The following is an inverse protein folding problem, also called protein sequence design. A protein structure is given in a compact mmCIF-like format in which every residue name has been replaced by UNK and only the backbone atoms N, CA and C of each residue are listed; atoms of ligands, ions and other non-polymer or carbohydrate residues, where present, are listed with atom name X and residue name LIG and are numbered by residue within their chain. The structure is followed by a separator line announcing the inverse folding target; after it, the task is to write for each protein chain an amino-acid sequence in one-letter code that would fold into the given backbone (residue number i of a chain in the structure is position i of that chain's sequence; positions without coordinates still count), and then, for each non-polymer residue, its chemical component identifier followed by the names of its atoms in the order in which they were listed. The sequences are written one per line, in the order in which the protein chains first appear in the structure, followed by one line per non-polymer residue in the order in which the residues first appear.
data_IF_764271787095
#
_entry.id   IF_764271787095
#
_cell.length_a   1.000
_cell.length_b   1.000
_cell.length_c   1.000
_cell.angle_alpha   90.00
_cell.angle_beta   90.00
_cell.angle_gamma   90.00
#
_symmetry.space_group_name_H-M   'P 1'
#
loop_
_entity.id
_entity.type
_entity.pdbx_description
1 polymer ?
#
# COMPACT_ATOMS: atom_id res chain seq x y z
N UNK A 1 2.91 -21.71 -8.20
CA UNK A 1 3.94 -20.40 -8.21
C UNK A 1 4.88 -20.78 -9.57
N UNK A 2 4.92 -19.91 -10.45
CA UNK A 2 6.19 -20.17 -11.53
C UNK A 2 7.19 -19.75 -11.02
N UNK A 3 8.49 -20.41 -11.66
CA UNK A 3 10.07 -20.02 -11.29
C UNK A 3 10.25 -18.55 -11.29
N UNK A 4 9.70 -17.87 -12.55
CA UNK A 4 10.07 -16.64 -12.97
C UNK A 4 9.45 -15.67 -11.62
N UNK A 5 8.55 -15.66 -11.41
CA UNK A 5 8.15 -15.14 -10.48
C UNK A 5 8.30 -15.22 -9.19
N UNK A 6 8.81 -16.58 -8.29
CA UNK A 6 9.93 -16.66 -7.48
C UNK A 6 11.12 -16.04 -7.71
N UNK A 7 11.38 -16.08 -8.32
CA UNK A 7 12.58 -15.62 -8.80
C UNK A 7 12.99 -13.82 -8.18
N UNK A 8 12.38 -13.27 -9.28
CA UNK A 8 11.37 -11.83 -9.12
C UNK A 8 11.25 -11.16 -7.49
N UNK A 9 10.19 -12.30 -7.32
CA UNK A 9 10.45 -12.14 -5.63
C UNK A 9 11.26 -12.04 -4.81
N UNK A 10 12.26 -12.81 -4.59
CA UNK A 10 13.47 -13.18 -3.95
C UNK A 10 14.71 -11.93 -4.51
N UNK A 11 14.39 -11.66 -5.66
CA UNK A 11 15.25 -10.25 -5.66
C UNK A 11 14.53 -8.89 -5.16
N UNK A 12 13.29 -8.79 -5.42
CA UNK A 12 12.92 -7.20 -4.66
C UNK A 12 12.62 -7.76 -3.46
N UNK A 13 12.48 -8.69 -2.28
CA UNK A 13 13.12 -8.83 -0.98
C UNK A 13 14.28 -8.99 -0.70
N UNK A 14 15.26 -9.37 -1.38
CA UNK A 14 16.69 -8.84 -0.99
C UNK A 14 17.07 -7.25 -1.28
N UNK A 15 16.36 -6.64 -2.62
CA UNK A 15 16.35 -5.31 -2.48
C UNK A 15 15.45 -4.31 -1.35
N UNK A 16 14.62 -5.42 -0.84
CA UNK A 16 14.09 -4.76 0.36
C UNK A 16 14.55 -4.78 1.47
N UNK A 17 15.33 -5.51 1.62
CA UNK A 17 16.53 -5.88 3.21
C UNK A 17 18.14 -5.11 3.12
N UNK A 18 18.04 -5.03 2.06
CA UNK A 18 19.70 -4.22 2.37
C UNK A 18 19.75 -3.08 1.01
N UNK A 19 18.82 -2.57 1.04
CA UNK A 19 18.91 -0.84 0.12
C UNK A 19 18.32 0.10 1.04
N UNK A 20 18.91 1.10 1.28
CA UNK A 20 17.63 2.00 2.47
C UNK A 20 16.91 2.51 1.19
N UNK A 21 15.45 1.83 1.58
CA UNK A 21 14.46 2.43 0.82
C UNK A 21 13.09 2.77 1.58
N UNK A 22 13.06 4.47 1.02
CA UNK A 22 11.97 5.19 1.17
C UNK A 22 10.58 4.36 1.00
N UNK A 23 9.44 4.04 1.33
CA UNK A 23 8.14 3.99 1.76
C UNK A 23 6.98 4.70 1.91
N UNK A 24 5.98 4.96 1.16
CA UNK A 24 4.57 5.60 1.75
C UNK A 24 3.58 4.43 1.72
N UNK A 25 3.06 4.34 2.68
CA UNK A 25 1.40 3.57 3.01
C UNK A 25 0.75 3.91 3.23
N UNK A 26 -0.63 3.25 2.92
CA UNK A 26 -2.17 3.38 3.24
C UNK A 26 -3.19 2.30 2.82
N UNK A 27 -4.07 2.67 4.12
CA UNK A 27 -5.33 1.63 3.69
C UNK A 27 -6.16 2.42 3.44
N UNK A 28 -7.10 1.51 1.85
CA UNK A 28 -8.29 2.07 1.45
C UNK A 28 -9.44 1.34 1.46
N UNK A 29 -10.34 1.24 1.20
CA UNK A 29 -11.14 0.27 0.37
C UNK A 29 -11.25 0.20 -0.79
N UNK A 30 -11.42 -0.76 -1.24
CA UNK A 30 -11.33 -2.00 -2.59
C UNK A 30 -12.29 -1.00 -3.50
N UNK A 31 -13.36 -0.42 -3.44
CA UNK A 31 -13.85 0.73 -4.16
C UNK A 31 -13.13 2.09 -4.51
N UNK A 32 -12.25 2.51 -3.80
CA UNK A 32 -11.53 3.19 -4.13
C UNK A 32 -11.01 3.75 -5.71
N UNK A 33 -11.44 4.52 -6.44
CA UNK A 33 -10.98 5.30 -7.55
C UNK A 33 -11.62 4.06 -8.64
N UNK A 34 -12.86 3.79 -7.94
CA UNK A 34 -14.15 3.41 -8.89
C UNK A 34 -13.11 2.08 -9.50
N UNK A 35 -13.34 1.56 -8.46
CA UNK A 35 -13.22 -0.13 -8.87
C UNK A 35 -11.66 -0.62 -9.17
N UNK A 36 -10.43 0.62 -9.40
CA UNK A 36 -9.42 0.24 -10.44
C UNK A 36 -8.14 -0.59 -9.63
N UNK A 37 -8.19 -0.08 -8.44
CA UNK A 37 -7.83 -1.64 -7.28
C UNK A 37 -8.19 -2.80 -7.34
N UNK A 38 -8.93 -2.96 -7.02
CA UNK A 38 -10.18 -4.38 -7.34
C UNK A 38 -9.47 -4.83 -8.78
N UNK A 39 -9.67 -4.14 -9.74
CA UNK A 39 -9.33 -4.31 -11.03
C UNK A 39 -8.19 -4.77 -10.95
N UNK A 40 -6.76 -4.30 -10.29
CA UNK A 40 -5.41 -4.67 -10.18
C UNK A 40 -5.28 -6.11 -9.58
N UNK A 41 -6.20 -5.83 -8.75
CA UNK A 41 -5.97 -7.71 -7.66
C UNK A 41 -6.63 -8.56 -8.16
N UNK A 42 -7.51 -8.33 -9.27
CA UNK A 42 -8.51 -9.33 -9.44
C UNK A 42 -8.17 -10.08 -11.12
N UNK A 43 -7.47 -9.19 -11.48
CA UNK A 43 -6.85 -9.56 -12.78
C UNK A 43 -6.01 -10.61 -12.95
N UNK A 44 -5.45 -11.21 -14.09
CA UNK A 44 -4.50 -11.99 -14.18
C UNK A 44 -3.01 -11.24 -13.69
N UNK A 45 -2.42 -12.22 -12.65
CA UNK A 45 -0.62 -11.64 -12.65
C UNK A 45 -0.09 -11.65 -13.70
N UNK A 46 -0.31 -12.12 -14.90
CA UNK A 46 0.46 -11.80 -16.33
C UNK A 46 -0.22 -10.74 -17.42
N UNK A 47 -1.39 -10.52 -16.28
CA UNK A 47 -1.63 -9.23 -17.67
C UNK A 47 -0.80 -8.44 -17.31
N UNK A 48 -0.10 -7.25 -18.49
CA UNK A 48 0.92 -6.45 -18.51
C UNK A 48 -0.02 -4.95 -17.68
N UNK A 49 0.42 -4.55 -16.42
CA UNK A 49 -0.57 -2.68 -16.39
C UNK A 49 0.16 -1.75 -16.67
N UNK A 50 -0.07 -1.10 -17.04
CA UNK A 50 0.07 0.13 -18.17
C UNK A 50 1.15 1.10 -17.04
N UNK A 51 2.02 1.48 -17.38
CA UNK A 51 3.11 2.18 -16.43
C UNK A 51 3.92 1.50 -15.64
N UNK A 52 4.19 -0.06 -15.88
CA UNK A 52 4.65 -1.12 -15.39
C UNK A 52 5.92 -1.45 -15.87
N UNK A 53 7.02 -2.28 -15.72
CA UNK A 53 8.12 -2.89 -16.53
C UNK A 53 7.77 -4.61 -16.02
N UNK A 54 7.29 -4.87 -15.03
CA UNK A 54 6.96 -6.11 -14.41
C UNK A 54 5.79 -6.25 -13.59
N UNK A 55 5.02 -7.15 -13.22
CA UNK A 55 3.79 -7.22 -12.84
C UNK A 55 4.24 -9.12 -12.09
N UNK A 56 3.90 -9.03 -10.59
CA UNK A 56 3.74 -10.31 -10.19
C UNK A 56 2.71 -10.62 -8.86
N UNK A 57 2.20 -11.33 -8.38
CA UNK A 57 1.48 -11.91 -7.66
C UNK A 57 2.15 -13.25 -6.75
N UNK A 58 1.72 -12.77 -5.46
CA UNK A 58 2.14 -13.54 -4.58
C UNK A 58 0.86 -14.35 -3.34
N UNK A 59 0.58 -15.24 -3.65
CA UNK A 59 -0.38 -15.82 -2.54
C UNK A 59 0.08 -16.42 -0.99
N UNK A 60 0.43 -15.76 -0.15
CA UNK A 60 0.58 -16.31 0.77
C UNK A 60 -0.41 -17.41 1.51
N UNK A 61 -0.06 -18.58 1.80
CA UNK A 61 -0.70 -19.27 2.68
C UNK A 61 -0.25 -19.72 3.78
N UNK A 62 -0.19 -18.59 4.90
CA UNK A 62 -0.09 -18.81 6.21
C UNK A 62 -1.31 -19.42 7.25
N UNK A 63 -1.07 -20.61 7.33
CA UNK A 63 -1.67 -21.67 8.64
C UNK A 63 -2.87 -22.12 8.28
N UNK A 64 -3.31 -22.22 6.35
CA UNK A 64 -4.16 -22.82 6.28
C UNK A 64 -5.73 -21.70 5.94
N UNK A 65 -5.88 -20.55 6.51
CA UNK A 65 -6.22 -19.79 6.33
C UNK A 65 -6.50 -18.94 4.80
N UNK A 66 -7.46 -18.26 4.61
CA UNK A 66 -7.81 -17.50 3.01
C UNK A 66 -6.30 -16.69 2.78
N UNK A 67 -5.92 -17.08 1.78
CA UNK A 67 -4.52 -16.40 1.28
C UNK A 67 -4.85 -15.23 1.01
N UNK A 68 -3.78 -14.42 1.63
CA UNK A 68 -3.46 -13.19 1.33
C UNK A 68 -2.62 -12.86 0.02
N UNK A 69 -3.89 -12.03 -0.73
CA UNK A 69 -3.07 -11.47 -2.09
C UNK A 69 -2.83 -10.76 -1.92
N UNK A 70 -1.33 -10.67 -2.91
CA UNK A 70 -0.76 -9.52 -2.61
C UNK A 70 -0.11 -9.32 -3.93
N UNK A 71 -0.31 -7.95 -4.80
CA UNK A 71 0.38 -7.79 -6.20
C UNK A 71 1.65 -6.73 -6.06
N UNK A 72 2.20 -7.21 -6.56
CA UNK A 72 3.73 -6.37 -6.34
C UNK A 72 3.88 -5.38 -8.53
N UNK A 73 3.91 -4.69 -8.45
CA UNK A 73 4.16 -3.60 -9.51
C UNK A 73 5.12 -3.01 -9.77
N UNK A 74 6.12 -3.07 -10.66
CA UNK A 74 7.48 -2.44 -10.68
C UNK A 74 6.91 -1.51 -11.43
N UNK A 75 7.70 -0.69 -11.34
CA UNK A 75 6.95 1.25 -12.07
C UNK A 75 8.55 1.24 -13.07
N UNK A 76 9.78 1.05 -12.52
CA UNK A 76 11.02 1.47 -13.18
C UNK A 76 11.56 0.16 -14.13
N UNK A 77 12.08 0.39 -15.35
CA UNK A 77 12.84 -0.31 -16.21
C UNK A 77 14.39 -0.03 -15.89
N UNK A 78 15.44 -0.58 -16.92
CA UNK A 78 17.07 -0.36 -16.90
C UNK A 78 17.07 1.17 -17.07
N UNK A 79 16.77 1.63 -17.37
CA UNK A 79 16.90 3.32 -18.02
C UNK A 79 16.92 3.85 -16.88
N UNK A 80 16.59 3.63 -15.80
CA UNK A 80 16.19 4.06 -14.18
C UNK A 80 17.46 4.19 -13.27
N UNK A 81 17.81 5.20 -12.82
CA UNK A 81 19.16 4.47 -11.69
C UNK A 81 18.60 4.25 -10.89
N UNK A 82 17.26 3.71 -10.21
CA UNK A 82 16.76 3.45 -9.01
C UNK A 82 15.38 2.59 -9.44
N UNK A 83 15.46 1.64 -8.01
CA UNK A 83 14.01 1.15 -8.57
C UNK A 83 12.80 1.77 -7.37
N UNK A 84 11.72 1.42 -7.99
CA UNK A 84 10.30 1.69 -7.83
C UNK A 84 9.57 0.52 -7.48
N UNK A 85 8.42 -0.02 -7.17
CA UNK A 85 7.23 -0.43 -7.04
C UNK A 85 6.41 -0.42 -5.93
N UNK A 86 5.26 -1.13 -6.82
CA UNK A 86 4.22 -0.63 -5.41
C UNK A 86 3.26 -2.11 -5.29
N UNK A 87 3.31 -2.24 -3.75
CA UNK A 87 2.59 -3.49 -3.42
C UNK A 87 1.39 -3.47 -2.99
N UNK A 88 0.45 -4.05 -3.15
CA UNK A 88 -1.30 -4.36 -2.77
C UNK A 88 -1.64 -5.27 -2.41
N UNK A 89 -1.71 -5.25 -1.27
CA UNK A 89 -2.45 -6.42 -0.53
C UNK A 89 -3.93 -6.21 0.12
N UNK A 90 -4.42 -7.64 -0.33
CA UNK A 90 -5.78 -7.54 0.41
C UNK A 90 -5.63 -7.78 1.83
N UNK A 91 -6.29 -7.26 2.63
CA UNK A 91 -6.23 -7.04 3.91
C UNK A 91 -7.83 -8.02 4.28
N UNK A 92 -7.63 -8.57 5.51
CA UNK A 92 -8.96 -8.89 6.14
C UNK A 92 -10.27 -8.27 5.86
N UNK A 93 -11.20 -8.35 5.09
CA UNK A 93 -12.72 -7.31 5.26
C UNK A 93 -12.29 -6.30 3.33
N UNK A 94 -12.79 -5.36 3.16
CA UNK A 94 -12.99 -4.73 1.92
C UNK A 94 -12.05 -3.78 2.38
N UNK A 95 -10.78 -3.85 2.80
CA UNK A 95 -9.92 -2.78 3.07
C UNK A 95 -8.95 -3.67 2.23
N UNK A 96 -7.80 -2.34 1.55
CA UNK A 96 -6.96 -3.00 0.35
C UNK A 96 -5.55 -1.90 1.15
N UNK A 97 -4.66 -2.75 1.73
CA UNK A 97 -2.84 -2.30 1.83
C UNK A 97 -2.37 -1.57 0.68
N UNK A 98 -1.98 -0.41 0.45
CA UNK A 98 -1.24 -0.18 -0.78
C UNK A 98 -0.23 0.67 -0.30
N UNK A 99 1.68 0.18 -0.50
CA UNK A 99 2.53 0.43 -0.11
C UNK A 99 3.06 0.81 -1.75
N UNK A 100 3.88 2.31 -1.80
CA UNK A 100 4.83 2.44 -2.70
C UNK A 100 6.53 2.78 -2.09
N UNK A 101 7.41 1.71 -2.32
CA UNK A 101 8.92 1.54 -2.16
C UNK A 101 9.47 2.20 -3.30
N UNK A 102 10.19 2.79 -3.07
CA UNK A 102 11.71 3.78 -3.55
C UNK A 102 13.10 3.34 -3.09
N UNK A 103 13.87 3.41 -3.96
CA UNK A 103 15.68 3.83 -3.49
C UNK A 103 15.69 4.84 -4.48
N UNK A 104 15.19 5.60 -4.81
CA UNK A 104 14.82 7.49 -5.44
C UNK A 104 15.85 8.58 -4.25
N UNK A 105 17.13 8.92 -4.58
CA UNK A 105 17.33 9.39 -4.01
C UNK A 105 16.23 10.80 -3.58
N UNK A 106 16.15 10.73 -2.26
CA UNK A 106 15.21 12.35 -1.53
C UNK A 106 15.73 13.68 -2.21
N UNK A 107 15.17 14.12 -2.97
CA UNK A 107 15.30 15.48 -3.62
C UNK A 107 15.46 16.68 -2.27
N UNK A 108 14.27 16.65 -1.31
CA UNK A 108 14.42 16.64 0.07
C UNK A 108 14.66 15.81 1.26
N UNK A 109 15.20 16.62 2.47
CA UNK A 109 15.47 15.69 3.22
C UNK A 109 14.46 15.26 4.15
N UNK A 110 13.54 16.13 4.22
CA UNK A 110 12.24 16.17 4.77
C UNK A 110 10.66 16.59 4.51
N UNK A 111 9.83 16.49 4.11
CA UNK A 111 8.17 16.35 3.76
C UNK A 111 7.70 15.22 3.44
N UNK A 112 6.60 15.41 2.60
CA UNK A 112 5.72 14.37 2.38
C UNK A 112 6.75 13.45 1.45
N UNK A 113 6.22 12.33 0.97
CA UNK A 113 6.90 11.52 0.01
C UNK A 113 6.41 12.13 -1.63
N UNK A 114 5.92 12.69 -1.84
CA UNK A 114 5.82 13.62 -2.92
C UNK A 114 6.84 14.43 -3.14
N UNK A 115 6.75 15.39 -2.79
CA UNK A 115 8.31 16.13 -2.76
C UNK A 115 9.89 16.27 -2.51
N UNK A 116 9.88 14.61 -2.09
CA UNK A 116 10.66 13.93 -1.81
C UNK A 116 10.74 12.95 -3.16
N UNK A 117 10.67 12.31 -3.41
CA UNK A 117 10.40 11.55 -4.74
C UNK A 117 9.46 11.91 -5.79
N UNK A 118 10.04 12.80 -6.61
CA UNK A 118 8.74 13.27 -7.43
C UNK A 118 9.20 12.02 -8.89
N UNK A 119 10.10 11.72 -9.53
CA UNK A 119 10.38 10.83 -10.43
C UNK A 119 9.34 9.73 -10.19
N UNK A 120 9.32 8.37 -8.62
CA UNK A 120 8.54 7.51 -8.52
C UNK A 120 7.14 7.89 -8.27
N UNK A 121 6.89 9.33 -7.54
CA UNK A 121 5.29 9.92 -7.44
C UNK A 121 4.75 9.76 -9.16
N UNK A 122 5.52 10.24 -10.47
CA UNK A 122 4.88 10.24 -10.97
C UNK A 122 4.49 8.48 -11.54
N UNK A 123 6.04 8.13 -11.91
CA UNK A 123 5.18 6.58 -12.16
C UNK A 123 3.98 5.86 -11.66
N UNK A 124 3.91 5.92 -10.53
CA UNK A 124 3.25 5.43 -9.17
C UNK A 124 1.67 6.20 -10.02
N UNK A 125 1.67 7.25 -9.79
CA UNK A 125 0.31 8.59 -10.18
C UNK A 125 -0.32 7.43 -11.52
N UNK A 126 1.12 7.50 -12.63
CA UNK A 126 0.06 7.12 -13.79
C UNK A 126 -0.30 5.57 -13.58
N UNK A 127 -0.05 4.65 -12.70
CA UNK A 127 -0.38 2.93 -12.04
C UNK A 127 -1.54 3.23 -11.40
N UNK A 128 -1.47 4.21 -10.48
CA UNK A 128 -3.03 4.07 -9.34
C UNK A 128 -3.89 4.94 -9.64
N UNK A 129 -3.82 6.27 -10.69
CA UNK A 129 -4.89 6.64 -11.56
C UNK A 129 -5.72 7.50 -10.36
N UNK A 130 -6.78 7.10 -10.45
CA UNK A 130 -7.19 8.17 -9.50
C UNK A 130 -7.28 7.86 -7.61
N UNK A 131 -6.42 6.82 -7.77
CA UNK A 131 -6.17 6.03 -5.91
C UNK A 131 -5.02 7.05 -5.92
N UNK A 132 -3.84 7.71 -6.55
CA UNK A 132 -3.22 8.44 -6.00
C UNK A 132 -3.20 9.50 -5.03
N UNK A 133 -4.32 10.28 -5.16
CA UNK A 133 -4.22 11.04 -3.75
C UNK A 133 -4.33 10.27 -2.28
N UNK A 134 -5.46 8.99 -2.26
CA UNK A 134 -5.24 8.43 -1.58
C UNK A 134 -4.39 7.99 -0.72
N UNK A 135 -3.13 7.49 -1.56
CA UNK A 135 -1.95 6.96 -1.16
C UNK A 135 -0.76 7.79 -0.59
N UNK A 136 -0.80 8.81 -1.62
CA UNK A 136 0.11 10.15 -1.97
C UNK A 136 -0.50 11.61 -0.85
N UNK A 137 -1.55 11.63 -0.82
CA UNK A 137 -1.70 12.40 0.28
C UNK A 137 -2.41 12.46 1.65
N UNK A 138 -2.19 10.93 1.76
CA UNK A 138 -3.28 10.71 2.90
C UNK A 138 -4.90 11.13 2.87
N UNK A 139 -5.40 11.10 1.60
CA UNK A 139 -6.34 11.67 1.85
C UNK A 139 -7.35 10.55 2.18
N UNK A 140 -8.31 11.11 3.37
CA UNK A 140 -9.79 9.81 4.44
C UNK A 140 -10.55 9.91 3.00
N UNK A 141 -10.76 9.11 3.00
CA UNK A 141 -11.97 8.84 1.45
C UNK A 141 -13.51 9.45 2.62
N UNK A 142 -14.17 10.19 1.99
CA UNK A 142 -14.85 10.61 2.73
C UNK A 142 -16.11 9.67 3.29
N UNK A 143 -16.59 9.82 4.26
CA UNK A 143 -17.36 8.75 5.04
C UNK A 143 -18.22 8.74 3.92
N UNK A 144 -19.22 7.27 3.87
CA UNK A 144 -20.26 7.15 3.14
C UNK A 144 -21.76 8.10 3.52
N UNK A 145 -21.66 8.03 4.50
CA UNK A 145 -22.70 9.19 5.36
C UNK A 145 -22.98 10.61 4.74
N UNK A 146 -21.33 11.48 4.32
CA UNK A 146 -21.39 12.49 3.75
C UNK A 146 -21.58 12.68 2.44
N UNK A 147 -21.52 11.34 1.68
CA UNK A 147 -21.32 10.86 0.12
C UNK A 147 -23.65 10.69 0.32
N UNK A 148 -23.81 10.28 0.89
CA UNK A 148 -25.51 10.48 1.24
C UNK A 148 -26.21 11.48 1.76
N UNK A 149 -25.30 12.29 2.20
CA UNK A 149 -26.51 13.71 2.47
C UNK A 149 -26.12 14.55 1.05
N UNK A 150 -24.95 14.52 1.03
CA UNK A 150 -25.01 15.56 -0.52
C UNK A 150 -26.15 15.17 -1.50
N UNK A 151 -26.14 13.67 -1.82
CA UNK A 151 -26.73 13.44 -2.32
C UNK A 151 -28.60 13.91 -2.13
N UNK A 152 -28.58 13.59 -0.65
CA UNK A 152 -30.36 14.45 -0.23
C UNK A 152 -30.07 15.61 -0.10
N UNK A 153 -29.42 16.25 -0.19
CA UNK A 153 -29.30 18.10 -0.76
C UNK A 153 -29.80 18.41 -1.89
N UNK A 154 -29.03 17.47 -3.06
CA UNK A 154 -29.24 17.63 -4.32
C UNK A 154 -30.85 17.52 -4.31
N UNK A 155 -31.37 16.48 -3.92
CA UNK A 155 -32.98 15.58 -4.35
C UNK A 155 -33.53 17.25 -3.62
N UNK A 156 -33.22 17.41 -2.50
CA UNK A 156 -34.01 18.55 -1.95
C UNK A 156 -33.83 19.56 -2.98
N UNK A 157 -33.00 20.48 -3.50
CA UNK A 157 -32.87 21.50 -3.91
C UNK A 157 -33.67 21.06 -5.54
N UNK A 158 -33.48 20.22 -5.80
CA UNK A 158 -34.01 20.00 -6.94
C UNK A 158 -36.20 19.93 -7.22
N UNK A 159 -36.28 19.58 -5.58
CA UNK A 159 -37.99 19.43 -5.35
C UNK A 159 -37.98 21.09 -5.47
N UNK A 160 -37.80 22.07 -4.24
CA UNK A 160 -37.37 23.58 -4.31
C UNK A 160 -37.51 24.25 -5.79
N UNK A 161 -36.75 23.93 -6.69
CA UNK A 161 -37.03 24.06 -7.70
C UNK A 161 -38.02 23.97 -8.59
N UNK A 162 -38.66 22.69 -8.77
CA UNK A 162 -39.63 22.38 -9.07
C UNK A 162 -41.31 23.20 -8.70
N UNK A 163 -41.02 23.56 -7.57
CA UNK A 163 -42.07 24.22 -6.80
C UNK A 163 -41.76 25.81 -7.22
N UNK A 164 -40.84 26.28 -7.32
CA UNK A 164 -40.52 27.42 -8.24
C UNK A 164 -41.36 27.69 -9.22
N UNK A 165 -41.10 27.02 -10.37
CA UNK A 165 -41.40 26.61 -11.59
C UNK A 165 -42.67 26.83 -11.88
N UNK A 166 -43.65 26.19 -10.44
CA UNK A 166 -45.02 26.36 -10.86
C UNK A 166 -46.19 27.71 -10.32
N UNK A 167 -45.29 28.91 -9.63
CA UNK A 167 -45.72 29.80 -9.22
C UNK A 167 -45.14 31.63 -10.26
N UNK A 168 -44.49 30.79 -11.21
CA UNK A 168 -43.92 32.24 -12.27
C UNK A 168 -44.62 32.02 -13.75
N UNK A 169 -46.35 31.50 -13.54
CA UNK A 169 -47.18 32.17 -14.78
C UNK A 169 -47.92 33.34 -14.34
N UNK A 170 -47.62 34.16 -13.79
CA UNK A 170 -48.23 35.45 -14.40
C UNK A 170 -47.11 36.93 -14.22
N UNK A 171 -47.50 37.33 -15.43
CA UNK A 171 -47.08 38.62 -16.10
C UNK A 171 -46.61 39.32 -14.97
N UNK A 172 -45.46 40.20 -15.48
CA UNK A 172 -45.38 41.55 -15.96
C UNK A 172 -44.18 42.43 -16.23
N UNK A 173 -44.09 43.39 -17.53
CA UNK A 173 -43.17 43.86 -17.62
C UNK A 173 -42.53 44.92 -17.05
N UNK A 174 -40.82 44.86 -16.91
CA UNK A 174 -40.76 46.46 -16.58
C UNK A 174 -39.43 46.37 -16.98
N UNK A 175 -38.96 47.05 -17.12
CA UNK A 175 -37.67 48.00 -18.61
C UNK A 175 -36.45 48.79 -17.28
N UNK A 176 -35.89 48.33 -16.79
CA UNK A 176 -34.94 49.11 -15.82
C UNK A 176 -33.55 48.86 -15.98
N UNK A 177 -33.02 49.09 -16.40
CA UNK A 177 -31.56 49.54 -17.17
C UNK A 177 -31.08 49.92 -15.67
N UNK A 178 -30.25 49.39 -14.73
CA UNK A 178 -29.26 49.97 -13.89
C UNK A 178 -28.07 49.41 -13.52
N UNK A 179 -27.22 49.68 -14.46
CA UNK A 179 -25.56 49.37 -14.16
C UNK A 179 -25.39 50.13 -13.02
N UNK A 180 -24.31 48.83 -12.14
CA UNK A 180 -23.61 49.22 -11.28
C UNK A 180 -22.81 48.62 -10.85
N UNK A 181 -21.29 48.91 -11.47
CA UNK A 181 -19.68 48.42 -10.87
C UNK A 181 -19.84 48.37 -9.21
N UNK A 182 -19.50 46.77 -9.27
CA UNK A 182 -18.37 47.22 -8.02
C UNK A 182 -17.27 45.53 -8.36
N UNK A 183 -16.23 46.29 -8.30
CA UNK A 183 -14.83 45.77 -7.91
C UNK A 183 -14.65 46.08 -6.66
N UNK A 184 -14.46 44.81 -6.15
CA UNK A 184 -13.71 43.92 -4.86
C UNK A 184 -12.48 43.32 -4.91
N UNK A 185 -11.46 43.88 -4.86
CA UNK A 185 -10.26 43.61 -4.59
C UNK A 185 -9.73 42.64 -3.24
N UNK A 186 -9.95 41.40 -3.19
CA UNK A 186 -8.97 40.74 -2.13
C UNK A 186 -7.73 40.42 -2.27
N UNK A 187 -6.92 41.02 -1.87
CA UNK A 187 -5.31 40.39 -1.80
C UNK A 187 -4.86 40.04 -0.36
N UNK A 188 -4.55 38.37 -0.16
CA UNK A 188 -4.35 37.91 0.81
C UNK A 188 -2.79 37.41 0.98
N UNK A 189 -1.94 37.87 0.75
CA UNK A 189 -0.52 37.17 0.93
C UNK A 189 -0.20 37.25 2.82
N UNK A 190 0.36 35.78 2.41
CA UNK A 190 0.54 35.03 3.97
C UNK A 190 1.70 34.59 3.89
N UNK A 191 2.88 34.89 4.42
CA UNK A 191 4.10 34.28 4.77
C UNK A 191 3.94 33.98 5.99
N UNK A 192 5.29 32.49 6.01
CA UNK A 192 5.79 32.34 7.29
C UNK A 192 5.68 31.21 8.48
N UNK A 193 6.37 30.74 8.05
CA UNK A 193 6.10 28.93 8.94
C UNK A 193 7.43 28.76 8.94
N UNK A 194 8.60 29.29 10.11
CA UNK A 194 10.24 28.72 10.62
C UNK A 194 9.68 27.36 11.75
N UNK A 195 10.08 26.50 11.15
CA UNK A 195 9.89 25.31 11.84
C UNK A 195 11.62 24.99 12.80
N UNK A 196 11.23 24.85 13.66
CA UNK A 196 12.44 24.83 14.70
C UNK A 196 12.81 23.26 14.91
N UNK A 197 14.02 22.66 15.05
CA UNK A 197 14.76 21.65 15.19
C UNK A 197 14.41 20.82 16.26
N UNK A 198 13.82 19.45 16.10
CA UNK A 198 13.51 18.53 16.84
C UNK A 198 14.73 17.48 17.07
N UNK A 199 15.15 17.34 18.27
CA UNK A 199 16.47 16.31 18.67
C UNK A 199 16.32 14.71 17.79
N UNK A 200 16.63 14.37 17.52
CA UNK A 200 17.55 12.84 16.80
C UNK A 200 17.33 11.56 17.93
N UNK A 201 16.15 11.31 18.11
CA UNK A 201 15.96 9.93 18.53
C UNK A 201 15.91 9.01 17.73
N UNK A 202 17.29 7.39 18.31
CA UNK A 202 18.11 6.76 17.39
C UNK A 202 17.01 5.49 17.86
N UNK A 203 16.38 5.10 17.47
CA UNK A 203 15.26 3.50 17.29
C UNK A 203 16.36 2.54 16.51
N UNK A 204 16.39 1.15 16.97
CA UNK A 204 16.86 0.25 16.82
C UNK A 204 16.17 -0.73 16.63
N UNK A 205 15.62 -1.74 16.12
CA UNK A 205 14.78 -2.50 15.37
C UNK A 205 15.70 -3.57 15.32
N UNK A 206 15.25 -5.11 16.11
CA UNK A 206 15.85 -6.38 16.13
C UNK A 206 14.83 -6.99 15.58
N UNK A 207 14.62 -7.86 14.30
CA UNK A 207 13.75 -8.81 13.67
C UNK A 207 14.40 -10.25 13.86
N UNK A 208 13.78 -11.03 14.39
CA UNK A 208 14.04 -12.85 14.30
C UNK A 208 13.26 -13.28 13.67
N UNK A 209 13.67 -14.17 12.71
CA UNK A 209 12.68 -14.91 11.75
C UNK A 209 13.64 -16.11 11.98
N UNK A 210 12.74 -17.42 12.11
CA UNK A 210 13.24 -18.75 12.00
C UNK A 210 12.00 -19.11 10.68
N UNK A 211 13.03 -20.02 9.63
CA UNK A 211 12.56 -20.28 8.68
C UNK A 211 12.33 -21.98 9.25
N UNK A 212 11.73 -23.08 8.91
CA UNK A 212 11.39 -24.16 9.45
C UNK A 212 12.28 -24.87 9.15
N UNK A 213 13.58 -24.66 8.15
CA UNK A 213 14.88 -25.07 7.74
C UNK A 213 15.80 -25.16 9.05
N UNK A 214 15.82 -24.99 9.98
CA UNK A 214 16.99 -24.75 11.03
C UNK A 214 17.96 -23.57 10.89
N UNK A 215 17.86 -22.69 9.77
CA UNK A 215 17.98 -21.56 9.32
C UNK A 215 17.80 -20.31 10.02
N UNK A 216 17.89 -20.34 11.20
CA UNK A 216 17.70 -18.44 11.90
C UNK A 216 18.26 -17.35 10.94
N UNK A 217 17.84 -16.31 10.91
CA UNK A 217 18.41 -15.04 10.24
C UNK A 217 18.59 -13.76 11.60
N UNK A 218 19.05 -13.78 12.01
CA UNK A 218 19.76 -12.32 12.63
C UNK A 218 19.49 -11.09 11.89
N UNK A 219 18.52 -10.10 11.73
CA UNK A 219 18.75 -8.90 10.76
C UNK A 219 18.59 -7.69 12.04
N UNK A 220 19.91 -6.99 11.97
CA UNK A 220 20.08 -5.84 13.20
C UNK A 220 19.85 -4.25 12.13
N UNK A 221 18.46 -3.81 12.17
CA UNK A 221 18.70 -2.27 11.72
C UNK A 221 19.09 -1.06 12.26
N UNK A 222 20.27 0.14 11.94
CA UNK A 222 20.02 1.22 13.07
C UNK A 222 19.61 2.33 12.34
N UNK A 223 18.72 3.13 12.64
CA UNK A 223 18.24 4.58 11.66
C UNK A 223 18.96 5.26 12.56
N UNK A 224 20.53 5.72 12.30
CA UNK A 224 21.13 7.31 12.91
C UNK A 224 20.24 8.08 11.96
N UNK A 225 19.36 8.94 12.95
CA UNK A 225 19.10 10.07 12.41
C UNK A 225 20.06 11.42 12.30
N UNK A 226 20.31 11.85 11.11
CA UNK A 226 21.45 12.59 10.84
C UNK A 226 21.63 13.81 11.39
N UNK A 227 22.72 13.85 12.21
CA UNK A 227 23.24 14.81 13.33
C UNK A 227 23.47 16.20 11.99
N UNK A 228 23.34 17.68 12.25
CA UNK A 228 23.68 18.48 11.91
C UNK A 228 24.82 18.66 11.63
N UNK A 229 25.82 18.81 11.02
CA UNK A 229 27.06 19.21 10.78
C UNK A 229 27.15 20.57 10.61
N UNK A 230 27.22 21.80 11.27
CA UNK A 230 27.12 22.67 11.42
C UNK A 230 28.79 23.42 11.92
N UNK A 231 29.77 22.67 12.56
CA UNK A 231 30.85 22.94 13.46
C UNK A 231 31.90 21.78 12.96
N UNK A 232 33.21 22.44 13.01
CA UNK A 232 34.46 21.98 12.78
C UNK A 232 35.05 20.80 13.48
N UNK A 233 34.43 19.34 13.58
CA UNK A 233 34.95 18.88 14.72
C UNK A 233 35.94 17.38 13.39
N UNK A 234 37.07 17.70 13.54
CA UNK A 234 37.93 16.36 13.17
C UNK A 234 37.67 15.45 14.52
N UNK A 235 37.19 14.59 14.66
CA UNK A 235 37.43 13.23 15.35
C UNK A 235 36.65 12.34 15.05
N UNK A 236 36.69 11.15 14.15
CA UNK A 236 36.29 10.17 13.92
C UNK A 236 36.97 9.07 14.68
N UNK A 237 35.06 8.65 15.54
CA UNK A 237 35.13 7.78 16.46
C UNK A 237 34.00 6.75 16.53
N UNK A 238 33.97 5.27 16.43
CA UNK A 238 33.47 4.47 15.80
C UNK A 238 32.41 3.68 16.76
N UNK A 239 30.99 4.63 17.08
CA UNK A 239 30.59 4.04 18.16
C UNK A 239 29.22 2.67 17.74
N UNK A 240 29.31 2.40 15.85
CA UNK A 240 28.19 1.73 15.46
C UNK A 240 29.35 0.22 15.45
N UNK A 241 30.35 0.21 15.81
CA UNK A 241 31.80 -1.01 15.22
C UNK A 241 31.59 -2.16 16.92
N UNK A 242 31.09 -0.90 17.94
CA UNK A 242 31.53 -1.54 19.20
C UNK A 242 30.11 -2.46 19.23
N UNK A 243 28.88 -1.52 18.99
CA UNK A 243 27.40 -2.48 19.02
C UNK A 243 27.47 -3.84 18.20
N UNK A 244 27.69 -3.84 17.24
CA UNK A 244 27.61 -4.78 16.36
C UNK A 244 28.42 -6.25 16.80
N UNK A 245 30.02 -5.58 17.62
CA UNK A 245 30.53 -6.80 18.05
C UNK A 245 29.90 -7.44 19.35
N UNK A 246 29.25 -6.49 20.03
CA UNK A 246 28.77 -7.21 21.29
C UNK A 246 27.50 -8.19 20.60
N UNK A 247 26.76 -8.03 19.56
CA UNK A 247 25.42 -8.54 18.98
C UNK A 247 26.06 -10.25 18.38
N UNK A 248 27.34 -9.74 17.72
CA UNK A 248 27.69 -10.76 16.92
C UNK A 248 28.31 -11.97 18.35
N UNK A 249 28.66 -11.42 19.76
CA UNK A 249 29.54 -12.19 20.85
C UNK A 249 28.51 -13.30 21.38
N UNK A 250 27.25 -12.20 21.60
CA UNK A 250 26.27 -12.84 22.19
C UNK A 250 25.36 -14.15 21.06
N UNK A 251 25.50 -14.40 19.62
CA UNK A 251 24.67 -15.36 18.89
C UNK A 251 25.99 -16.35 18.75
N UNK A 252 27.09 -15.87 19.16
CA UNK A 252 28.57 -17.25 19.16
C UNK A 252 28.12 -18.12 20.62
N UNK A 253 27.45 -17.76 21.60
CA UNK A 253 27.56 -18.26 22.81
C UNK A 253 26.47 -19.45 22.65
N UNK A 254 25.35 -19.22 22.24
CA UNK A 254 23.81 -20.06 21.64
C UNK A 254 24.40 -21.30 20.64
N UNK A 255 25.39 -21.89 21.42
CA UNK A 255 25.89 -23.10 20.54
C UNK A 255 24.78 -24.16 19.98
N UNK A 256 24.38 -24.27 19.28
CA UNK A 256 23.53 -25.15 18.88
C UNK A 256 24.21 -26.27 19.00
N UNK A 257 23.57 -27.37 20.23
CA UNK A 257 23.69 -28.44 20.56
C UNK A 257 23.10 -29.25 19.19
N UNK A 258 24.02 -29.32 18.06
CA UNK A 258 23.07 -30.47 16.87
C UNK A 258 22.74 -31.97 17.69
N UNK A 259 21.91 -31.65 18.78
CA UNK A 259 21.45 -33.44 18.89
C UNK A 259 21.22 -34.32 18.00
N UNK A 260 21.83 -35.43 16.95
CA UNK A 260 21.60 -36.52 16.31
C UNK A 260 20.33 -36.70 16.50
N UNK A 261 18.98 -36.64 16.26
CA UNK A 261 17.98 -37.06 16.14
C UNK A 261 17.48 -38.36 15.26
N UNK A 262 18.42 -39.36 15.73
CA UNK A 262 18.20 -40.74 14.68
C UNK A 262 17.09 -41.24 14.46
N UNK A 263 15.79 -41.37 13.28
CA UNK A 263 15.07 -41.38 12.44
C UNK A 263 14.85 -43.21 12.63
N UNK A 264 13.85 -43.38 13.57
CA UNK A 264 13.61 -44.54 14.19
C UNK A 264 12.62 -44.85 13.03
N UNK A 265 12.82 -45.22 12.24
CA UNK A 265 12.04 -46.41 10.94
C UNK A 265 10.78 -46.92 12.26
N UNK A 266 9.70 -46.57 11.56
CA UNK A 266 8.38 -46.98 11.83
C UNK A 266 7.31 -47.02 10.83
N UNK A 267 7.75 -48.23 10.11
CA UNK A 267 6.40 -48.76 9.25
C UNK A 267 5.09 -49.06 9.71
N UNK A 268 4.36 -48.79 9.41
CA UNK A 268 2.50 -49.02 9.67
C UNK A 268 2.03 -49.42 8.41
N UNK A 269 2.11 -50.27 7.65
CA UNK A 269 0.93 -50.68 6.75
C UNK A 269 -0.51 -50.84 7.93
N UNK A 270 -1.54 -50.12 6.99
CA UNK A 270 -2.94 -50.73 7.43
C UNK A 270 -3.55 -50.43 5.80
N UNK A 271 -4.38 -51.35 5.48
CA UNK A 271 -5.79 -51.58 4.61
C UNK A 271 -6.26 -50.68 3.78
N UNK A 272 -6.47 -51.03 2.32
CA UNK A 272 -7.43 -51.02 1.56
C UNK A 272 -8.99 -50.87 2.12
N UNK A 273 -9.60 -50.15 2.10
CA UNK A 273 -11.11 -49.90 2.47
C UNK A 273 -12.06 -49.05 1.45
N UNK A 274 -12.18 -50.12 0.23
CA UNK A 274 -12.96 -50.11 -0.31
C UNK A 274 -14.16 -49.64 -0.01
N UNK A 275 -15.15 -48.28 -0.57
CA UNK A 275 -16.81 -48.03 0.00
C UNK A 275 -17.35 -47.31 -1.57
N UNK A 276 -17.89 -48.60 -2.27
CA UNK A 276 -19.00 -47.83 -2.72
C UNK A 276 -19.87 -47.41 -2.33
N UNK A 277 -20.61 -45.98 -2.51
CA UNK A 277 -21.85 -45.44 -2.54
C UNK A 277 -22.47 -45.02 -3.33
N UNK A 278 -23.27 -45.68 -3.69
CA UNK A 278 -24.55 -45.27 -4.65
C UNK A 278 -25.33 -43.83 -4.84
N UNK A 279 -26.17 -43.08 -5.63
CA UNK A 279 -27.32 -42.95 -6.10
C UNK A 279 -27.89 -41.37 -5.25
N UNK A 280 -28.44 -40.54 -6.00
CA UNK A 280 -29.21 -39.62 -6.01
C UNK A 280 -29.64 -38.39 -6.56
N UNK A 281 -29.96 -39.03 -7.47
CA UNK A 281 -30.93 -38.23 -8.57
C UNK A 281 -31.93 -37.78 -7.98
N UNK A 282 -32.15 -36.52 -8.02
CA UNK A 282 -33.25 -35.68 -7.64
C UNK A 282 -33.19 -34.76 -8.90
N UNK A 283 -34.30 -34.47 -9.53
CA UNK A 283 -35.24 -33.80 -9.69
C UNK A 283 -35.49 -32.71 -10.24
N UNK A 284 -35.91 -32.20 -11.20
CA UNK A 284 -36.59 -30.40 -11.67
C UNK A 284 -37.64 -30.32 -10.63
N UNK A 285 -37.32 -28.76 -11.18
CA UNK A 285 -38.47 -28.23 -10.47
C UNK A 285 -38.53 -26.54 -11.45
N UNK A 286 -39.27 -26.57 -12.49
CA UNK A 286 -40.00 -25.64 -12.77
C UNK A 286 -40.95 -24.86 -12.12
N UNK A 287 -40.82 -23.85 -11.83
CA UNK A 287 -41.64 -22.85 -11.41
C UNK A 287 -41.83 -21.13 -12.34
N UNK A 288 -42.76 -21.61 -12.90
CA UNK A 288 -43.23 -20.01 -14.00
C UNK A 288 -43.66 -19.49 -12.62
N UNK A 289 -43.92 -18.27 -12.69
CA UNK A 289 -44.65 -17.49 -12.46
C UNK A 289 -44.84 -15.74 -13.10
N UNK A 290 -46.03 -15.67 -13.82
CA UNK A 290 -45.87 -14.29 -14.48
C UNK A 290 -46.75 -13.23 -13.58
N UNK A 291 -46.63 -12.14 -13.93
CA UNK A 291 -47.05 -10.78 -13.84
C UNK A 291 -46.79 -9.90 -14.15
#
# INVERSE_FOLDING_TARGET
MSVSSFAKFKILYYFSNTQQINFTSTTFNRGVGGGRVDRLLTKSPRTPVAGCTTTMSWNEEWGGRETCRERWLVLTNSSHPFVAWISIRESEGKCVYGCVETTEVAVCRSGAFKPRFPVTTQLARVVLGAVAPFVFDGQVQPPPQQQQQQQEQQQQQQQQQQQQDDDDNDNDVDDGSGDDESDDMNDGSGEGGRSEGGAAEVEVWVDIWGFGDNTGSVSVRTIEAPVCEGGLFKHRFPVTTQLARVVLGAVALFGFDDGDNDVSDNGNDIDDGSGEGSGGENAEAEEERGG
#
